data_IF_165582080790
#
_entry.id   IF_165582080790
#
_cell.length_a   1.000
_cell.length_b   1.000
_cell.length_c   1.000
_cell.angle_alpha   90.00
_cell.angle_beta   90.00
_cell.angle_gamma   90.00
#
_symmetry.space_group_name_H-M   'P 1'
#
loop_
_entity.id
_entity.type
_entity.pdbx_description
1 polymer ?
#
# COMPACT_ATOMS: atom_id res chain seq x y z
N UNK A 1 6.39 5.71 -24.20
CA UNK A 1 7.50 6.41 -23.73
C UNK A 1 7.90 8.19 -23.65
N UNK A 2 7.08 8.74 -24.29
CA UNK A 2 7.04 9.67 -24.32
C UNK A 2 6.26 10.74 -22.98
N UNK A 3 5.52 10.13 -22.50
CA UNK A 3 4.30 10.41 -21.32
C UNK A 3 5.49 9.96 -19.84
N UNK A 4 6.53 8.69 -20.20
CA UNK A 4 7.34 8.45 -18.92
C UNK A 4 7.97 9.60 -18.83
N UNK A 5 8.54 9.95 -19.91
CA UNK A 5 9.54 11.84 -20.28
C UNK A 5 9.16 12.42 -18.66
N UNK A 6 7.57 12.84 -19.88
CA UNK A 6 6.78 13.88 -19.37
C UNK A 6 6.65 14.03 -17.46
N UNK A 7 6.41 12.71 -17.36
CA UNK A 7 5.98 12.51 -15.83
C UNK A 7 7.68 12.49 -15.15
N UNK A 8 8.32 11.77 -15.50
CA UNK A 8 10.08 12.35 -14.85
C UNK A 8 10.61 13.66 -14.80
N UNK A 9 10.09 14.51 -15.52
CA UNK A 9 10.84 15.78 -15.98
C UNK A 9 9.50 16.59 -15.20
N UNK A 10 7.43 16.42 -14.95
CA UNK A 10 7.25 16.61 -13.25
C UNK A 10 7.96 16.44 -12.30
N UNK A 11 8.11 14.97 -11.82
CA UNK A 11 8.75 14.27 -10.94
C UNK A 11 10.40 15.55 -10.41
N UNK A 12 10.85 15.69 -11.71
CA UNK A 12 11.88 16.76 -11.75
C UNK A 12 11.86 17.92 -11.01
N UNK A 13 10.46 18.63 -11.40
CA UNK A 13 9.79 20.00 -11.12
C UNK A 13 9.46 20.03 -9.50
N UNK A 14 8.86 18.83 -9.03
CA UNK A 14 8.30 18.75 -7.04
C UNK A 14 9.39 18.84 -6.57
N UNK A 15 10.35 18.28 -7.15
CA UNK A 15 11.83 17.73 -5.74
C UNK A 15 12.45 19.03 -5.50
N UNK A 16 12.73 19.75 -4.18
CA UNK A 16 13.22 20.69 -3.63
C UNK A 16 14.55 20.10 -3.60
N UNK A 17 15.54 21.55 -3.60
CA UNK A 17 17.17 21.41 -4.10
C UNK A 17 17.51 20.67 -2.76
N UNK A 18 17.38 20.07 -1.62
CA UNK A 18 17.83 19.00 -0.59
C UNK A 18 17.65 17.74 -0.91
N UNK A 19 16.62 17.49 -2.17
CA UNK A 19 16.17 16.02 -2.59
C UNK A 19 17.33 15.88 -3.62
N UNK A 20 17.49 14.40 -3.37
CA UNK A 20 17.99 13.53 -4.62
C UNK A 20 17.31 12.86 -5.66
N UNK A 21 17.66 12.64 -6.80
CA UNK A 21 17.20 12.26 -8.03
C UNK A 21 17.98 10.92 -8.54
N UNK A 22 17.92 9.72 -9.04
CA UNK A 22 18.68 8.82 -10.26
C UNK A 22 17.59 8.69 -10.54
N UNK A 23 17.63 8.46 -12.48
CA UNK A 23 17.38 8.18 -13.15
C UNK A 23 18.03 6.25 -13.52
N UNK A 24 17.68 5.08 -13.40
CA UNK A 24 17.73 3.87 -14.40
C UNK A 24 17.01 3.78 -15.26
N UNK A 25 17.45 3.22 -16.60
CA UNK A 25 16.82 2.97 -17.45
C UNK A 25 17.19 1.19 -17.49
N UNK A 26 16.32 0.63 -17.90
CA UNK A 26 16.46 -1.18 -17.98
C UNK A 26 15.65 -1.70 -19.23
N UNK A 27 16.06 -2.59 -19.54
CA UNK A 27 15.60 -3.52 -20.96
C UNK A 27 16.06 -5.04 -20.59
N UNK A 28 16.69 -5.77 -21.21
CA UNK A 28 17.83 -6.81 -21.07
C UNK A 28 18.69 -6.65 -20.58
N UNK A 29 19.38 -5.32 -20.37
CA UNK A 29 20.47 -4.85 -19.58
C UNK A 29 20.18 -3.66 -18.33
N UNK A 30 20.45 -3.17 -17.86
CA UNK A 30 20.11 -1.71 -16.38
C UNK A 30 20.97 -1.21 -16.64
N UNK A 31 21.35 0.04 -16.98
CA UNK A 31 22.31 1.50 -17.16
C UNK A 31 21.57 2.51 -16.00
N UNK A 32 22.39 2.75 -15.49
CA UNK A 32 22.27 4.70 -14.65
C UNK A 32 22.38 5.47 -15.81
N UNK A 33 21.03 6.06 -15.87
CA UNK A 33 20.92 7.51 -16.71
C UNK A 33 21.60 8.85 -15.96
N UNK A 34 21.10 8.71 -14.33
CA UNK A 34 22.03 9.43 -13.50
C UNK A 34 22.54 8.81 -12.55
N UNK A 35 23.62 9.32 -12.02
CA UNK A 35 23.83 8.91 -10.34
C UNK A 35 22.90 9.65 -9.29
N UNK A 36 22.77 9.56 -8.03
CA UNK A 36 22.06 10.50 -7.07
C UNK A 36 22.44 11.76 -7.39
N UNK A 37 21.66 12.70 -8.13
CA UNK A 37 21.95 14.64 -8.11
C UNK A 37 21.21 15.14 -7.43
N UNK A 38 21.43 16.20 -6.44
CA UNK A 38 20.56 17.10 -5.79
C UNK A 38 19.88 17.80 -6.63
N UNK A 39 18.52 18.14 -6.67
CA UNK A 39 17.62 19.24 -7.37
C UNK A 39 17.73 20.54 -7.21
N UNK A 40 18.42 20.86 -7.02
CA UNK A 40 19.12 22.38 -7.55
C UNK A 40 19.11 22.49 -8.74
N UNK A 41 19.12 23.87 -9.01
CA UNK A 41 18.82 24.57 -10.63
C UNK A 41 19.83 23.67 -11.63
N UNK A 42 21.05 23.91 -11.35
CA UNK A 42 21.72 22.33 -11.98
C UNK A 42 21.57 21.37 -12.15
N UNK A 43 21.23 20.66 -11.44
CA UNK A 43 20.73 19.22 -11.01
C UNK A 43 19.49 18.95 -11.83
N UNK A 44 18.64 19.96 -11.45
CA UNK A 44 17.39 19.79 -12.13
C UNK A 44 17.32 20.00 -14.09
N UNK A 45 18.43 21.12 -14.44
CA UNK A 45 18.37 21.12 -15.56
C UNK A 45 19.41 19.85 -16.38
N UNK A 46 20.49 19.13 -15.48
CA UNK A 46 20.57 18.40 -16.12
C UNK A 46 19.97 17.24 -16.42
N UNK A 47 19.46 16.82 -15.35
CA UNK A 47 18.41 15.60 -15.83
C UNK A 47 17.13 15.99 -16.60
N UNK A 48 16.90 17.09 -16.59
CA UNK A 48 15.77 17.47 -17.82
C UNK A 48 16.35 16.82 -19.23
N UNK A 49 17.77 17.22 -19.20
CA UNK A 49 18.58 17.62 -20.74
C UNK A 49 18.73 15.84 -20.77
N UNK A 50 18.84 15.02 -19.79
CA UNK A 50 19.19 13.79 -19.77
C UNK A 50 17.72 12.97 -20.16
N UNK A 51 16.76 13.14 -19.47
CA UNK A 51 15.04 12.57 -19.63
C UNK A 51 14.84 12.79 -21.88
N UNK A 52 15.11 13.99 -21.91
CA UNK A 52 15.04 14.38 -23.06
C UNK A 52 15.67 13.86 -24.25
N UNK A 53 17.06 13.58 -23.70
CA UNK A 53 17.99 13.61 -24.94
C UNK A 53 18.91 11.99 -24.84
N UNK A 54 18.61 11.43 -24.01
CA UNK A 54 19.22 10.24 -23.01
C UNK A 54 18.56 9.04 -24.51
N UNK A 55 19.39 8.50 -25.45
CA UNK A 55 18.93 7.24 -26.52
C UNK A 55 18.57 5.98 -25.73
N UNK A 56 18.85 5.84 -24.30
CA UNK A 56 18.29 4.94 -23.67
C UNK A 56 17.61 4.73 -22.53
N UNK A 57 16.58 6.00 -23.50
CA UNK A 57 14.92 5.95 -22.81
C UNK A 57 14.13 6.13 -23.61
N UNK A 58 14.56 5.18 -25.14
CA UNK A 58 14.23 4.74 -25.66
C UNK A 58 13.40 3.24 -26.15
N UNK A 59 12.63 2.48 -26.60
CA UNK A 59 11.55 1.25 -26.30
C UNK A 59 13.19 0.75 -27.19
N UNK A 60 13.59 -0.45 -26.31
CA UNK A 60 14.04 -1.32 -27.02
C UNK A 60 15.05 -2.85 -26.61
N UNK A 61 15.19 -3.98 -26.86
CA UNK A 61 15.61 -5.05 -26.43
C UNK A 61 14.14 -5.91 -25.95
N UNK A 62 14.63 -6.35 -24.15
CA UNK A 62 13.78 -7.11 -23.46
C UNK A 62 13.24 -6.28 -22.11
N UNK A 63 12.49 -7.17 -21.34
CA UNK A 63 12.38 -6.17 -19.94
C UNK A 63 13.33 -7.56 -18.95
N UNK A 64 14.38 -7.01 -18.31
CA UNK A 64 14.81 -7.47 -17.27
C UNK A 64 14.17 -6.68 -15.78
N UNK A 65 13.02 -6.92 -15.14
CA UNK A 65 13.02 -6.05 -13.67
C UNK A 65 13.89 -6.48 -12.63
N UNK A 66 14.38 -7.71 -12.87
CA UNK A 66 15.33 -8.00 -11.70
C UNK A 66 16.79 -7.16 -11.50
N UNK A 67 17.16 -6.77 -13.03
CA UNK A 67 18.04 -6.44 -13.26
C UNK A 67 18.54 -4.39 -12.75
N UNK A 68 17.53 -4.04 -13.25
CA UNK A 68 16.49 -2.58 -13.24
C UNK A 68 16.73 -2.66 -11.72
N UNK A 69 15.80 -3.43 -10.72
CA UNK A 69 15.68 -3.25 -9.32
C UNK A 69 16.87 -3.74 -8.33
N UNK A 70 17.83 -4.41 -8.84
CA UNK A 70 19.33 -4.22 -8.42
C UNK A 70 20.15 -3.16 -8.72
N UNK A 71 19.73 -2.22 -9.81
CA UNK A 71 20.77 -1.26 -9.77
C UNK A 71 20.44 -0.65 -9.19
N UNK A 72 19.24 -0.63 -8.86
CA UNK A 72 18.33 1.04 -7.95
C UNK A 72 18.19 0.91 -6.93
N UNK A 73 18.58 -0.34 -6.62
CA UNK A 73 18.93 -0.43 -4.91
C UNK A 73 20.53 -0.60 -4.89
N UNK A 74 21.32 -1.14 -5.70
CA UNK A 74 22.90 -0.44 -6.14
C UNK A 74 23.15 1.24 -5.65
N UNK A 75 22.24 1.83 -6.38
CA UNK A 75 22.40 3.53 -6.02
C UNK A 75 22.54 4.08 -4.94
N UNK A 76 21.43 3.54 -4.55
CA UNK A 76 20.67 3.76 -2.83
C UNK A 76 22.09 3.32 -2.11
N UNK A 77 22.36 2.20 -2.33
CA UNK A 77 23.03 1.62 -1.11
C UNK A 77 24.74 1.81 -1.18
N UNK A 78 25.04 2.57 -2.55
CA UNK A 78 26.20 3.05 -3.19
C UNK A 78 25.82 4.89 -2.21
N UNK A 79 25.17 5.48 -1.65
CA UNK A 79 25.31 6.71 -1.50
C UNK A 79 25.84 7.40 -0.47
N UNK A 80 26.41 8.58 -0.56
CA UNK A 80 27.12 8.92 0.51
C UNK A 80 26.62 9.41 1.57
N UNK A 81 25.30 9.98 1.26
CA UNK A 81 24.60 11.03 1.96
C UNK A 81 23.24 9.89 1.53
N UNK A 82 22.42 9.30 3.35
CA UNK A 82 21.09 8.74 3.86
C UNK A 82 20.12 10.09 4.09
N UNK A 83 19.26 10.00 3.01
CA UNK A 83 18.15 10.96 3.27
C UNK A 83 17.20 9.82 4.02
N UNK A 84 16.26 11.11 5.15
CA UNK A 84 15.76 10.06 6.44
C UNK A 84 14.77 9.01 5.09
N UNK A 85 13.77 9.75 4.28
CA UNK A 85 13.39 8.93 3.18
C UNK A 85 13.93 8.58 2.02
N UNK A 86 13.64 6.92 1.47
CA UNK A 86 14.26 7.04 0.36
C UNK A 86 13.02 5.91 -0.17
N UNK A 87 13.05 6.00 -1.56
CA UNK A 87 12.15 5.37 -2.41
C UNK A 87 12.38 4.99 -3.78
N UNK A 88 12.09 3.52 -4.33
CA UNK A 88 12.16 3.53 -5.36
C UNK A 88 10.73 3.26 -6.04
N UNK A 89 11.00 3.46 -7.50
CA UNK A 89 9.66 3.40 -8.21
C UNK A 89 9.95 3.05 -9.53
N UNK A 90 9.29 1.97 -9.86
CA UNK A 90 9.39 0.60 -11.09
C UNK A 90 8.62 0.85 -11.64
N UNK A 91 8.58 1.54 -12.78
CA UNK A 91 7.87 1.62 -14.18
C UNK A 91 8.16 0.52 -15.10
N UNK A 92 7.17 -0.14 -15.49
CA UNK A 92 6.65 -1.07 -16.60
C UNK A 92 5.92 -1.30 -17.43
N UNK A 93 5.69 -1.89 -18.48
CA UNK A 93 4.68 -2.11 -19.58
C UNK A 93 4.95 -3.38 -19.78
N UNK A 94 5.91 -4.38 -19.63
CA UNK A 94 6.21 -5.48 -19.68
C UNK A 94 6.06 -6.67 -18.79
N UNK A 95 6.67 -8.16 -19.07
CA UNK A 95 7.08 -9.40 -18.40
C UNK A 95 8.44 -9.36 -18.26
N UNK A 96 8.85 -9.64 -17.00
CA UNK A 96 10.12 -9.81 -16.61
C UNK A 96 10.27 -11.17 -17.76
N UNK A 97 11.20 -11.16 -18.18
CA UNK A 97 12.29 -12.27 -18.88
C UNK A 97 12.75 -13.56 -17.88
N UNK A 98 13.45 -13.03 -16.96
CA UNK A 98 13.95 -14.17 -15.83
C UNK A 98 12.68 -14.46 -14.59
N UNK A 99 13.08 -15.77 -14.50
CA UNK A 99 12.27 -16.53 -13.81
C UNK A 99 12.54 -16.39 -12.17
N UNK A 100 12.73 -15.58 -11.76
CA UNK A 100 13.65 -15.34 -10.14
C UNK A 100 12.65 -15.18 -9.16
N UNK A 101 13.02 -15.29 -7.60
CA UNK A 101 12.75 -15.05 -6.44
C UNK A 101 13.17 -13.08 -6.52
N UNK A 102 12.39 -12.31 -6.45
CA UNK A 102 12.06 -11.01 -6.05
C UNK A 102 12.66 -11.21 -4.57
N UNK A 103 12.08 -11.71 -3.94
CA UNK A 103 12.43 -11.99 -2.31
C UNK A 103 14.35 -11.51 -2.19
N UNK A 104 14.80 -12.17 -2.42
CA UNK A 104 16.45 -11.90 -2.89
C UNK A 104 16.96 -10.80 -2.84
N UNK A 105 16.61 -10.24 -4.16
CA UNK A 105 16.93 -8.77 -4.67
C UNK A 105 16.16 -7.66 -3.72
N UNK A 106 15.33 -7.83 -3.14
CA UNK A 106 14.60 -7.29 -1.98
C UNK A 106 14.91 -6.99 -0.90
N UNK A 107 15.83 -8.15 -0.13
CA UNK A 107 16.34 -8.29 0.90
C UNK A 107 17.51 -7.42 0.82
N UNK A 108 18.09 -7.23 -0.46
CA UNK A 108 19.18 -5.82 -0.29
C UNK A 108 18.77 -4.37 -0.52
N UNK A 109 17.32 -4.24 -0.23
CA UNK A 109 17.11 -2.51 -0.29
C UNK A 109 17.39 -2.28 1.44
N UNK A 110 17.97 -0.90 1.05
CA UNK A 110 18.50 -0.54 2.19
C UNK A 110 17.04 -0.05 3.36
N UNK A 111 17.19 -0.07 4.92
CA UNK A 111 16.21 0.26 5.49
C UNK A 111 15.80 1.45 5.49
N UNK A 112 14.36 1.73 5.74
CA UNK A 112 13.40 3.15 5.75
C UNK A 112 13.33 3.32 3.60
N UNK A 113 13.56 2.14 2.87
CA UNK A 113 13.56 2.91 1.90
C UNK A 113 11.86 1.50 1.19
N UNK A 114 11.12 2.23 0.48
CA UNK A 114 9.67 2.17 0.31
C UNK A 114 10.05 1.57 -1.24
N UNK A 115 8.75 0.32 -2.32
CA UNK A 115 9.35 0.27 -3.53
C UNK A 115 8.04 -0.25 -4.22
N UNK A 116 7.72 1.14 -4.71
CA UNK A 116 6.45 1.15 -5.40
C UNK A 116 6.33 0.49 -7.09
N UNK A 117 5.51 -0.24 -7.57
CA UNK A 117 5.08 -0.51 -8.87
C UNK A 117 4.29 -0.06 -9.51
N UNK A 118 4.56 0.28 -10.85
CA UNK A 118 3.82 0.73 -11.66
C UNK A 118 3.82 -0.03 -13.11
N UNK A 119 2.36 -0.51 -13.09
CA UNK A 119 2.18 -1.87 -14.22
C UNK A 119 1.59 -0.84 -15.84
N UNK A 120 2.12 -0.40 -16.63
CA UNK A 120 1.53 0.06 -17.54
C UNK A 120 0.76 -0.88 -18.55
N UNK A 121 -0.84 -0.70 -19.18
CA UNK A 121 -1.17 -1.31 -19.90
C UNK A 121 -1.38 -3.24 -19.51
N UNK A 122 -1.88 -4.28 -20.07
CA UNK A 122 -1.85 -5.57 -19.37
C UNK A 122 -1.13 -6.11 -19.83
N UNK A 123 0.13 -6.00 -20.43
CA UNK A 123 1.60 -6.91 -21.00
C UNK A 123 2.57 -7.07 -19.51
N UNK A 124 1.84 -6.77 -18.76
CA UNK A 124 2.95 -6.77 -17.03
C UNK A 124 2.28 -7.54 -16.88
N UNK A 125 2.77 -8.61 -15.83
CA UNK A 125 2.62 -9.20 -14.45
C UNK A 125 2.00 -8.61 -13.65
N UNK A 126 0.97 -8.88 -13.47
CA UNK A 126 0.52 -8.15 -11.82
C UNK A 126 0.78 -8.76 -10.56
N UNK A 127 0.71 -10.35 -10.81
CA UNK A 127 1.69 -11.13 -9.22
C UNK A 127 2.90 -10.75 -8.93
N UNK A 128 3.57 -10.37 -10.12
CA UNK A 128 4.88 -10.38 -10.26
C UNK A 128 5.02 -8.77 -9.02
N UNK A 129 4.33 -7.55 -10.03
CA UNK A 129 4.50 -6.37 -9.51
C UNK A 129 4.17 -6.13 -8.09
N UNK A 130 3.54 -6.57 -7.86
CA UNK A 130 1.97 -6.73 -6.66
C UNK A 130 3.26 -7.07 -5.30
N UNK A 131 4.07 -8.38 -6.05
CA UNK A 131 4.79 -8.76 -4.87
C UNK A 131 6.05 -8.12 -4.98
N UNK A 132 6.76 -7.67 -5.85
CA UNK A 132 8.06 -6.65 -5.74
C UNK A 132 7.22 -5.70 -4.81
N UNK A 133 6.15 -4.46 -4.75
CA UNK A 133 5.61 -3.70 -3.62
C UNK A 133 5.27 -3.98 -2.27
N UNK A 134 4.96 -5.47 -2.19
CA UNK A 134 4.19 -6.19 -1.21
C UNK A 134 6.16 -6.15 -0.08
N UNK A 135 7.11 -6.51 -1.32
CA UNK A 135 8.08 -7.13 -0.29
C UNK A 135 8.83 -5.44 0.03
N UNK A 136 8.49 -4.81 -1.09
CA UNK A 136 9.29 -3.19 -0.80
C UNK A 136 8.18 -2.20 0.20
N UNK A 137 7.67 -2.84 1.04
CA UNK A 137 6.98 -1.86 1.92
C UNK A 137 5.78 -0.46 0.92
N UNK A 138 6.04 -1.32 -0.17
CA UNK A 138 5.38 0.18 -1.28
C UNK A 138 3.91 -0.41 -1.78
N UNK A 139 3.74 0.53 -2.79
CA UNK A 139 1.99 0.00 -3.60
C UNK A 139 2.14 -0.39 -5.06
N UNK A 140 1.16 -1.44 -5.33
CA UNK A 140 1.45 -1.41 -6.63
C UNK A 140 0.37 -0.62 -7.14
N UNK A 141 0.64 0.21 -8.61
CA UNK A 141 -0.50 0.66 -8.88
C UNK A 141 -0.72 0.23 -10.50
N UNK A 142 -2.04 0.08 -10.98
CA UNK A 142 -1.58 -0.52 -12.46
C UNK A 142 -2.72 1.06 -13.14
N UNK A 143 -2.03 1.13 -14.33
CA UNK A 143 -2.34 2.13 -15.14
C UNK A 143 -2.51 1.74 -16.26
N UNK A 144 -3.90 2.07 -16.77
CA UNK A 144 -4.47 1.81 -18.01
C UNK A 144 -4.92 2.53 -19.03
N UNK A 145 -4.72 3.75 -18.57
CA UNK A 145 -4.56 5.30 -19.40
C UNK A 145 -3.11 6.01 -19.13
N UNK A 146 -2.72 6.50 -20.18
CA UNK A 146 -1.40 7.38 -19.79
C UNK A 146 -1.86 8.44 -19.14
N UNK A 147 -3.23 9.30 -19.09
CA UNK A 147 -3.29 10.29 -18.31
C UNK A 147 -3.40 10.22 -16.74
N UNK A 148 -3.41 8.83 -16.73
CA UNK A 148 -3.94 8.76 -15.31
C UNK A 148 -2.36 8.56 -14.08
N UNK A 149 -1.16 8.27 -14.99
CA UNK A 149 0.13 8.24 -14.55
C UNK A 149 0.26 9.31 -13.99
N UNK A 150 0.12 10.45 -14.08
CA UNK A 150 0.46 11.45 -13.14
C UNK A 150 -0.02 11.87 -12.25
N UNK A 151 -1.62 11.44 -12.06
CA UNK A 151 -2.55 11.50 -10.58
C UNK A 151 -1.91 10.33 -9.83
N UNK A 152 -1.47 9.52 -10.41
CA UNK A 152 -0.90 8.16 -9.40
C UNK A 152 0.68 8.02 -8.94
N UNK A 153 1.08 8.88 -9.87
CA UNK A 153 2.67 9.29 -9.33
C UNK A 153 2.59 10.75 -8.24
N UNK A 154 1.74 11.55 -8.87
CA UNK A 154 1.70 12.71 -7.73
C UNK A 154 1.22 12.45 -6.64
N UNK A 155 0.30 10.89 -6.49
CA UNK A 155 -0.51 10.41 -4.91
C UNK A 155 0.68 9.93 -4.15
N UNK A 156 1.21 9.41 -4.95
CA UNK A 156 2.85 8.59 -3.97
C UNK A 156 3.64 9.93 -3.48
N UNK A 157 3.64 11.38 -4.42
CA UNK A 157 5.26 12.05 -4.41
C UNK A 157 4.21 12.50 -3.12
N UNK A 158 2.76 12.91 -3.01
CA UNK A 158 2.49 13.38 -1.87
C UNK A 158 2.30 12.52 -0.53
N UNK A 159 2.07 11.47 -0.94
CA UNK A 159 2.55 10.61 0.44
C UNK A 159 3.84 10.40 0.81
N UNK A 160 4.69 10.62 0.50
CA UNK A 160 6.22 10.97 0.69
C UNK A 160 6.58 12.36 1.39
N UNK A 161 6.56 13.08 0.66
CA UNK A 161 6.30 14.74 1.21
C UNK A 161 5.42 14.79 2.73
N UNK A 162 4.36 14.11 2.79
CA UNK A 162 3.82 14.00 4.19
C UNK A 162 4.25 13.05 5.05
N UNK A 163 5.13 12.28 4.88
CA UNK A 163 5.69 11.62 6.24
C UNK A 163 5.84 12.01 7.72
N UNK A 164 5.00 11.65 8.26
CA UNK A 164 5.28 11.98 9.72
C UNK A 164 5.89 11.31 10.83
N UNK A 165 5.91 10.03 10.39
CA UNK A 165 6.24 8.40 11.55
C UNK A 165 6.76 7.84 10.31
N UNK A 166 8.02 6.59 10.36
CA UNK A 166 8.68 6.10 9.88
C UNK A 166 8.32 4.83 10.66
N UNK A 167 8.76 3.45 9.89
CA UNK A 167 9.61 2.54 10.37
C UNK A 167 8.29 1.91 11.91
N UNK A 168 6.58 2.01 11.63
CA UNK A 168 5.89 1.88 12.71
C UNK A 168 5.83 0.70 13.44
N UNK A 169 5.92 0.47 14.81
CA UNK A 169 5.85 -1.19 15.66
C UNK A 169 4.56 -0.88 16.37
N UNK A 170 3.78 -1.30 16.20
CA UNK A 170 2.38 -1.58 17.54
C UNK A 170 2.66 -2.49 18.09
N UNK A 171 3.07 -2.63 19.53
CA UNK A 171 3.38 -3.38 20.76
C UNK A 171 1.53 -3.70 21.29
N UNK A 172 1.65 -4.77 21.18
CA UNK A 172 0.04 -5.27 22.04
C UNK A 172 0.81 -5.98 23.21
N UNK A 173 0.74 -5.56 24.65
CA UNK A 173 1.06 -7.01 25.56
C UNK A 173 -0.05 -6.96 26.72
N UNK A 174 -0.18 -8.02 26.42
CA UNK A 174 -1.44 -8.90 27.10
C UNK A 174 -1.31 -9.43 28.45
N UNK A 175 -2.24 -9.13 29.45
CA UNK A 175 -1.66 -10.04 30.88
C UNK A 175 -2.04 -11.19 30.56
N UNK A 176 -1.34 -11.72 31.90
CA UNK A 176 -1.79 -13.48 32.02
C UNK A 176 -2.74 -14.35 31.62
N UNK A 177 -2.67 -15.27 30.95
CA UNK A 177 -4.40 -16.16 30.20
C UNK A 177 -4.62 -15.28 29.16
N UNK A 178 -4.42 -14.27 28.41
CA UNK A 178 -4.62 -13.55 27.19
C UNK A 178 -3.68 -13.91 26.16
N UNK A 179 -4.06 -13.84 25.33
CA UNK A 179 -3.46 -13.81 23.95
C UNK A 179 -4.02 -13.04 22.65
N UNK A 180 -3.06 -12.70 21.87
CA UNK A 180 -3.55 -12.35 20.57
C UNK A 180 -3.68 -13.32 19.71
N UNK A 181 -4.61 -14.01 19.40
CA UNK A 181 -4.91 -15.06 18.35
C UNK A 181 -4.66 -15.22 17.16
N UNK A 182 -5.50 -13.72 16.10
CA UNK A 182 -4.97 -13.42 14.71
C UNK A 182 -5.04 -12.03 14.93
N UNK A 183 -4.01 -11.80 14.07
CA UNK A 183 -3.86 -9.98 13.51
C UNK A 183 -4.54 -10.23 11.86
N UNK A 184 -5.72 -9.71 11.66
CA UNK A 184 -6.86 -9.19 10.24
C UNK A 184 -5.92 -8.17 9.36
N UNK A 185 -4.25 -8.77 9.19
CA UNK A 185 -3.50 -8.21 8.70
C UNK A 185 -2.77 -8.54 7.71
N UNK A 186 -2.09 -7.58 6.49
CA UNK A 186 -0.57 -8.37 5.91
C UNK A 186 0.41 -7.82 6.47
N UNK A 187 0.18 -6.74 7.50
CA UNK A 187 1.91 -6.42 7.34
C UNK A 187 2.56 -7.41 8.31
N UNK A 188 3.58 -7.52 8.48
CA UNK A 188 4.42 -8.19 9.29
C UNK A 188 4.49 -8.15 10.75
N UNK A 189 3.72 -9.38 11.49
CA UNK A 189 3.47 -9.56 12.79
C UNK A 189 4.13 -10.80 12.89
N UNK A 190 4.82 -10.23 14.65
CA UNK A 190 5.69 -11.74 15.70
C UNK A 190 4.77 -12.50 15.73
N UNK A 191 5.45 -13.54 15.96
CA UNK A 191 4.37 -15.12 16.09
C UNK A 191 3.47 -14.90 16.93
N UNK A 192 2.55 -15.56 16.60
CA UNK A 192 0.87 -15.99 17.06
C UNK A 192 0.65 -17.18 17.30
N UNK A 193 -0.16 -17.86 18.34
CA UNK A 193 -0.79 -16.95 19.06
C UNK A 193 0.35 -16.63 20.37
N UNK A 194 0.47 -15.21 21.07
CA UNK A 194 1.06 -14.58 22.27
C UNK A 194 0.50 -13.69 23.02
N UNK A 195 1.29 -13.40 24.15
CA UNK A 195 0.45 -12.20 25.07
C UNK A 195 1.34 -11.33 24.73
N UNK A 196 2.16 -11.17 23.86
CA UNK A 196 3.04 -10.31 23.12
C UNK A 196 3.05 -10.07 21.80
N UNK A 197 2.46 -8.96 21.62
CA UNK A 197 2.45 -8.88 19.55
C UNK A 197 3.28 -8.04 19.30
N UNK A 198 4.12 -7.92 18.56
CA UNK A 198 4.44 -6.51 17.48
C UNK A 198 3.84 -6.47 16.15
N UNK A 199 3.32 -5.50 15.83
CA UNK A 199 2.58 -5.22 14.01
C UNK A 199 3.68 -4.14 13.69
N UNK A 200 4.31 -4.78 12.45
CA UNK A 200 5.33 -3.42 11.75
C UNK A 200 3.97 -3.05 10.93
N UNK A 201 3.91 -1.92 11.25
CA UNK A 201 2.89 -0.66 9.94
C UNK A 201 4.46 0.17 9.77
N UNK A 202 4.03 -0.16 8.21
CA UNK A 202 5.13 1.30 7.05
C UNK A 202 5.05 2.42 7.98
N UNK A 203 5.51 3.33 6.72
CA UNK A 203 5.44 4.95 7.40
C UNK A 203 3.97 5.16 7.45
N UNK A 204 3.85 6.36 8.21
CA UNK A 204 2.60 7.16 8.34
C UNK A 204 2.70 8.74 7.68
N UNK A 205 1.85 9.07 6.98
CA UNK A 205 1.66 10.16 6.55
C UNK A 205 0.69 11.35 7.18
N UNK A 206 0.72 12.62 7.13
CA UNK A 206 -0.40 13.30 7.80
C UNK A 206 -1.62 13.36 7.09
N UNK A 207 -2.61 13.70 8.00
CA UNK A 207 -3.48 13.02 7.84
C UNK A 207 -4.11 11.91 7.49
N UNK A 208 -2.98 10.82 7.94
CA UNK A 208 -3.70 9.39 7.70
C UNK A 208 -4.08 8.47 9.01
N UNK A 209 -4.92 7.69 8.85
CA UNK A 209 -5.47 6.71 9.57
C UNK A 209 -5.30 4.94 9.61
N UNK A 210 -5.15 4.33 10.18
CA UNK A 210 -4.43 2.62 10.01
C UNK A 210 -5.23 2.06 11.28
N UNK A 211 -6.29 1.47 10.39
CA UNK A 211 -7.05 0.36 11.53
C UNK A 211 -6.78 -0.77 11.70
N UNK A 212 -5.90 -1.48 12.60
CA UNK A 212 -5.56 -2.65 13.35
C UNK A 212 -6.79 -3.67 13.81
N UNK A 213 -7.17 -4.60 12.98
CA UNK A 213 -8.47 -5.65 13.13
C UNK A 213 -7.23 -6.63 14.36
N UNK A 214 -7.97 -7.41 15.21
CA UNK A 214 -7.21 -8.65 15.77
C UNK A 214 -7.87 -9.17 16.65
N UNK A 215 -8.42 -10.51 16.44
CA UNK A 215 -8.69 -11.46 17.71
C UNK A 215 -7.87 -11.61 18.88
N UNK A 216 -7.99 -11.36 20.02
CA UNK A 216 -8.37 -12.10 21.40
C UNK A 216 -8.72 -12.80 22.37
N UNK A 217 -7.78 -14.22 22.60
CA UNK A 217 -8.35 -15.59 23.20
C UNK A 217 -8.74 -14.80 24.74
N UNK A 218 -10.03 -14.80 25.07
CA UNK A 218 -10.22 -14.52 26.68
C UNK A 218 -10.59 -15.18 27.30
N UNK A 219 -9.62 -15.68 28.33
CA UNK A 219 -10.42 -16.70 29.63
C UNK A 219 -11.43 -16.52 29.96
N UNK A 220 -11.92 -17.81 30.27
CA UNK A 220 -13.41 -17.84 31.34
C UNK A 220 -13.13 -17.23 32.96
N UNK A 221 -13.59 -16.41 33.51
CA UNK A 221 -13.40 -16.04 34.56
C UNK A 221 -14.66 -16.48 35.80
N UNK A 222 -13.84 -16.22 37.02
CA UNK A 222 -15.40 -16.13 38.18
C UNK A 222 -16.22 -15.48 38.14
N UNK A 223 -17.46 -15.04 38.50
CA UNK A 223 -18.21 -13.92 38.59
C UNK A 223 -18.12 -12.48 39.39
N UNK A 224 -16.94 -12.93 40.30
CA UNK A 224 -16.32 -11.43 41.09
C UNK A 224 -15.04 -10.80 40.39
N UNK A 225 -14.77 -11.34 39.56
CA UNK A 225 -13.28 -10.59 38.65
C UNK A 225 -13.86 -9.81 37.19
N UNK A 226 -15.57 -9.72 37.57
CA UNK A 226 -15.94 -8.98 35.90
C UNK A 226 -16.66 -7.98 35.61
N UNK A 227 -15.74 -6.76 36.25
CA UNK A 227 -16.39 -5.25 36.07
C UNK A 227 -14.88 -4.76 35.68
N UNK A 228 -14.85 -4.18 33.96
CA UNK A 228 -13.75 -3.24 33.46
C UNK A 228 -12.48 -3.99 34.20
N UNK A 229 -12.28 -5.38 33.55
CA UNK A 229 -10.61 -5.71 33.97
C UNK A 229 -9.55 -5.01 32.38
N UNK A 230 -8.51 -4.39 33.16
CA UNK A 230 -7.44 -4.31 31.88
C UNK A 230 -6.97 -5.76 31.86
N UNK A 231 -6.52 -5.46 30.51
CA UNK A 231 -6.15 -7.29 29.86
C UNK A 231 -4.92 -7.05 29.34
N UNK A 232 -4.72 -5.34 29.58
CA UNK A 232 -3.32 -5.50 28.83
C UNK A 232 -2.90 -3.70 27.95
N UNK A 233 -2.30 -3.94 27.38
CA UNK A 233 -1.89 -2.41 26.98
C UNK A 233 -1.74 -2.56 25.49
N UNK A 234 -1.43 -1.40 24.85
CA UNK A 234 -1.19 -1.35 23.55
C UNK A 234 -0.46 0.25 23.45
N UNK A 235 0.89 -0.03 22.72
CA UNK A 235 1.80 0.95 22.56
C UNK A 235 2.56 1.51 20.95
N UNK A 236 2.81 2.70 20.35
CA UNK A 236 2.94 2.56 19.02
C UNK A 236 4.76 2.94 19.43
N UNK A 237 5.85 2.74 18.32
CA UNK A 237 7.24 2.78 18.64
C UNK A 237 6.92 3.57 16.99
N UNK A 238 7.69 4.30 16.86
CA UNK A 238 8.50 4.99 15.59
C UNK A 238 9.61 6.07 15.67
N UNK A 239 9.73 6.14 14.01
CA UNK A 239 11.27 7.27 14.20
C UNK A 239 10.60 8.49 13.57
N UNK A 240 11.42 8.99 14.25
CA UNK A 240 10.32 10.86 13.90
C UNK A 240 11.32 11.44 12.84
N UNK A 241 10.80 11.50 10.98
CA UNK A 241 11.13 11.75 9.77
C UNK A 241 12.85 12.89 10.00
N UNK A 242 11.86 14.03 10.95
CA UNK A 242 12.61 15.19 11.43
C UNK A 242 13.89 15.03 12.20
N UNK A 243 14.11 14.82 13.44
CA UNK A 243 14.82 14.03 14.74
C UNK A 243 15.07 12.68 14.35
N UNK A 244 15.79 11.61 13.37
CA UNK A 244 15.75 10.50 13.03
C UNK A 244 16.14 9.78 14.06
N UNK A 245 15.20 10.36 15.35
CA UNK A 245 15.33 9.87 16.78
C UNK A 245 13.93 8.49 16.54
N UNK A 246 13.97 7.74 17.71
CA UNK A 246 12.96 6.59 18.02
C UNK A 246 11.93 7.33 18.97
N UNK A 247 11.25 7.29 18.61
CA UNK A 247 9.95 7.73 19.73
C UNK A 247 8.88 6.52 20.46
N UNK A 248 8.63 6.57 21.44
CA UNK A 248 7.54 5.91 22.29
C UNK A 248 6.32 6.61 21.98
N UNK A 249 5.00 6.11 21.67
CA UNK A 249 3.48 6.92 22.89
C UNK A 249 3.62 5.98 24.21
N UNK A 250 2.63 6.60 24.62
CA UNK A 250 2.15 6.31 26.33
C UNK A 250 1.45 5.25 25.62
N UNK A 251 1.60 4.36 26.90
CA UNK A 251 0.93 3.10 26.68
C UNK A 251 -0.64 3.14 27.27
N UNK A 252 -1.58 2.52 26.15
CA UNK A 252 -2.54 2.80 26.14
C UNK A 252 -3.46 1.48 26.97
N UNK A 253 -4.23 1.67 27.82
CA UNK A 253 -4.92 0.44 28.53
C UNK A 253 -5.77 -0.01 27.65
N UNK A 254 -6.22 -1.47 27.32
CA UNK A 254 -6.89 -2.15 26.97
C UNK A 254 -7.92 -2.82 27.97
N UNK A 255 -9.01 -2.91 27.87
CA UNK A 255 -10.34 -3.03 29.01
C UNK A 255 -10.91 -3.55 28.17
N UNK A 256 -11.37 -4.83 29.22
CA UNK A 256 -12.86 -5.92 28.55
C UNK A 256 -14.16 -5.72 29.65
N UNK A 257 -14.91 -6.17 29.52
CA UNK A 257 -16.15 -5.68 29.49
C UNK A 257 -16.59 -6.93 29.90
N UNK A 258 -17.28 -7.30 31.24
CA UNK A 258 -17.60 -8.97 30.91
C UNK A 258 -19.42 -8.57 31.62
N UNK A 259 -20.59 -8.76 30.63
CA UNK A 259 -21.60 -8.71 31.49
C UNK A 259 -21.88 -10.40 31.80
N UNK A 260 -22.75 -10.35 33.10
CA UNK A 260 -23.35 -11.51 33.60
C UNK A 260 -24.56 -11.84 33.42
N UNK A 261 -25.30 -10.56 32.38
CA UNK A 261 -26.76 -10.69 31.96
C UNK A 261 -26.40 -10.65 30.66
N UNK A 262 -26.28 -11.94 29.63
CA UNK A 262 -26.90 -12.60 28.11
C UNK A 262 -27.94 -11.74 28.23
N UNK A 263 -28.70 -10.66 27.64
CA UNK A 263 -29.41 -10.54 27.10
C UNK A 263 -29.68 -10.37 25.58
N UNK A 264 -30.87 -10.70 24.55
CA UNK A 264 -30.57 -10.56 23.18
C UNK A 264 -29.85 -9.71 22.54
N UNK A 265 -30.57 -8.28 23.25
CA UNK A 265 -29.87 -7.01 23.04
C UNK A 265 -28.28 -6.68 23.28
N UNK A 266 -27.71 -7.29 24.16
CA UNK A 266 -26.19 -7.14 24.53
C UNK A 266 -25.49 -7.70 23.23
N UNK A 267 -25.97 -9.18 23.01
CA UNK A 267 -26.10 -10.06 22.21
C UNK A 267 -25.73 -9.90 20.42
N UNK A 268 -26.52 -8.52 20.58
CA UNK A 268 -26.75 -7.68 19.01
C UNK A 268 -26.50 -6.41 18.61
N UNK A 269 -25.35 -6.09 19.81
CA UNK A 269 -24.84 -4.96 19.67
C UNK A 269 -23.31 -4.63 19.00
N UNK A 270 -23.26 -4.85 17.13
CA UNK A 270 -22.23 -4.93 17.34
C UNK A 270 -21.72 -3.23 17.15
N UNK A 271 -20.47 -3.13 17.54
CA UNK A 271 -19.67 -2.12 17.29
C UNK A 271 -19.35 -1.70 15.69
N UNK A 272 -19.84 -0.51 15.52
CA UNK A 272 -19.95 0.16 14.38
C UNK A 272 -18.78 0.43 13.39
N UNK A 273 -18.23 1.02 14.19
CA UNK A 273 -16.76 0.92 13.16
C UNK A 273 -15.74 -0.37 13.34
N UNK A 274 -15.98 -1.11 13.90
CA UNK A 274 -15.28 -2.88 14.01
C UNK A 274 -15.73 -3.31 12.43
N UNK A 275 -17.73 -3.35 12.69
CA UNK A 275 -17.90 -3.66 11.64
C UNK A 275 -17.46 -2.82 10.10
N UNK A 276 -17.36 -1.93 9.89
CA UNK A 276 -17.22 -1.06 8.93
C UNK A 276 -15.38 -1.49 8.36
N UNK A 277 -14.48 -2.02 9.18
CA UNK A 277 -13.49 -2.38 9.65
C UNK A 277 -13.61 -4.09 9.35
N UNK A 278 -14.02 -5.18 9.89
CA UNK A 278 -14.13 -6.26 8.92
C UNK A 278 -15.01 -6.32 7.43
N UNK A 279 -15.69 -5.04 7.29
CA UNK A 279 -16.31 -5.03 5.47
C UNK A 279 -15.09 -4.80 4.45
N UNK A 280 -14.61 -3.66 5.29
CA UNK A 280 -13.12 -3.76 4.49
C UNK A 280 -12.28 -4.74 4.00
N UNK A 281 -12.20 -5.87 5.28
CA UNK A 281 -11.03 -6.82 5.25
C UNK A 281 -11.71 -7.94 4.65
N UNK A 282 -12.62 -8.38 4.58
CA UNK A 282 -13.56 -9.12 3.95
C UNK A 282 -14.22 -9.02 2.36
N UNK A 283 -14.24 -7.14 2.19
CA UNK A 283 -14.08 -6.91 0.89
C UNK A 283 -12.06 -7.54 0.27
N UNK A 284 -11.35 -6.67 0.91
CA UNK A 284 -9.88 -6.99 0.35
C UNK A 284 -9.62 -8.66 0.30
N UNK A 285 -9.99 -9.48 0.87
CA UNK A 285 -9.74 -10.78 0.81
C UNK A 285 -10.76 -11.54 -0.46
N UNK A 286 -11.84 -11.06 -0.19
CA UNK A 286 -12.48 -11.44 -1.94
C UNK A 286 -12.01 -10.97 -2.87
N UNK A 287 -11.46 -9.44 -2.94
CA UNK A 287 -10.79 -9.64 -3.99
C UNK A 287 -9.66 -10.23 -4.24
N UNK A 288 -8.85 -10.61 -3.42
CA UNK A 288 -7.77 -11.24 -3.78
C UNK A 288 -8.12 -12.93 -4.14
N UNK A 289 -9.14 -13.56 -3.46
CA UNK A 289 -9.94 -14.65 -3.98
C UNK A 289 -10.28 -14.80 -5.19
N UNK A 290 -10.65 -13.55 -5.70
CA UNK A 290 -11.06 -13.37 -7.40
C UNK A 290 -10.53 -13.70 -8.33
N UNK A 291 -9.34 -13.20 -7.73
CA UNK A 291 -7.93 -12.67 -8.71
C UNK A 291 -7.23 -14.17 -8.50
N UNK A 292 -7.54 -15.26 -7.72
CA UNK A 292 -6.74 -16.58 -7.33
C UNK A 292 -7.65 -17.32 -8.61
N UNK A 293 -9.09 -16.88 -8.29
CA UNK A 293 -10.12 -18.29 -9.21
C UNK A 293 -10.11 -17.48 -10.98
N UNK A 294 -9.55 -16.58 -11.11
CA UNK A 294 -9.24 -15.64 -12.80
C UNK A 294 -8.24 -16.42 -12.97
N UNK A 295 -7.08 -16.60 -12.46
CA UNK A 295 -5.99 -17.34 -12.57
C UNK A 295 -6.01 -19.02 -12.90
N UNK A 296 -6.79 -19.58 -12.06
CA UNK A 296 -7.54 -20.57 -12.76
C UNK A 296 -8.33 -21.03 -13.80
N UNK A 297 -8.53 -19.88 -14.19
CA UNK A 297 -9.58 -19.45 -15.87
C UNK A 297 -11.25 -19.41 -15.40
N UNK A 298 -11.92 -19.28 -13.90
CA UNK A 298 -13.29 -19.54 -13.92
C UNK A 298 -13.07 -18.09 -13.29
N UNK A 299 -14.11 -17.35 -14.29
CA UNK A 299 -14.58 -16.11 -13.67
C UNK A 299 -16.24 -16.15 -12.80
N UNK A 300 -16.55 -17.03 -13.69
CA UNK A 300 -18.03 -17.53 -12.79
C UNK A 300 -17.86 -17.60 -11.31
N UNK A 301 -17.01 -18.27 -10.60
CA UNK A 301 -16.48 -18.65 -9.23
C UNK A 301 -15.89 -16.75 -9.11
N UNK A 302 -15.23 -16.19 -9.61
CA UNK A 302 -14.46 -14.88 -9.19
C UNK A 302 -15.75 -14.03 -9.13
N UNK A 303 -16.55 -13.64 -9.73
CA UNK A 303 -17.76 -13.45 -9.63
C UNK A 303 -18.81 -13.10 -8.64
N UNK A 304 -19.05 -14.75 -8.20
CA UNK A 304 -19.64 -15.55 -7.14
C UNK A 304 -19.67 -14.90 -6.37
N UNK A 305 -17.85 -14.72 -5.75
CA UNK A 305 -17.19 -14.54 -4.31
C UNK A 305 -17.19 -13.17 -4.73
N UNK A 306 -17.10 -12.17 -5.38
CA UNK A 306 -17.66 -10.95 -4.67
C UNK A 306 -18.85 -10.56 -4.72
N UNK A 307 -19.87 -11.51 -5.41
CA UNK A 307 -21.33 -11.08 -4.91
C UNK A 307 -21.57 -11.41 -3.62
N UNK A 308 -20.90 -12.11 -2.96
CA UNK A 308 -21.23 -13.45 -1.66
C UNK A 308 -20.43 -11.97 -0.38
N UNK A 309 -19.82 -11.57 -1.36
CA UNK A 309 -18.93 -9.91 -0.15
C UNK A 309 -20.07 -8.89 -0.53
N UNK A 310 -20.93 -8.63 -1.59
CA UNK A 310 -21.51 -7.64 -1.56
C UNK A 310 -22.91 -7.62 -0.77
N UNK A 311 -23.32 -8.66 -0.80
CA UNK A 311 -24.71 -9.29 -0.06
C UNK A 311 -24.41 -9.44 1.35
N UNK A 312 -23.15 -9.80 1.74
CA UNK A 312 -22.62 -9.96 3.02
C UNK A 312 -22.64 -8.25 3.72
N UNK A 313 -21.80 -7.20 2.96
CA UNK A 313 -21.63 -5.91 3.57
C UNK A 313 -23.09 -5.08 3.62
N UNK A 314 -24.05 -5.65 2.47
CA UNK A 314 -25.38 -5.09 2.35
C UNK A 314 -26.36 -5.59 3.63
N UNK A 315 -25.94 -6.92 4.45
CA UNK A 315 -26.50 -7.29 5.43
C UNK A 315 -26.10 -6.96 6.61
N UNK A 316 -24.92 -6.35 6.56
CA UNK A 316 -24.23 -5.64 7.99
C UNK A 316 -24.61 -4.21 8.58
N UNK A 317 -24.62 -4.04 9.74
CA UNK A 317 -25.34 -2.63 10.76
C UNK A 317 -24.48 -0.96 10.06
N UNK A 318 -23.13 -1.45 9.23
CA UNK A 318 -22.17 -0.81 8.39
C UNK A 318 -22.77 -0.53 7.12
N UNK A 319 -23.63 -0.87 6.60
CA UNK A 319 -24.35 -1.28 5.23
C UNK A 319 -24.22 -0.18 4.24
N UNK A 320 -24.87 1.48 5.69
CA UNK A 320 -24.69 2.50 4.56
C UNK A 320 -23.79 3.26 5.02
N UNK A 321 -22.26 2.89 5.44
CA UNK A 321 -21.33 3.79 5.40
C UNK A 321 -20.97 4.05 4.24
N UNK A 322 -20.24 5.32 4.08
CA UNK A 322 -19.61 5.70 2.75
C UNK A 322 -18.50 5.17 2.57
N UNK A 323 -17.96 4.22 3.36
CA UNK A 323 -16.53 3.36 2.98
C UNK A 323 -17.26 1.87 2.45
N UNK A 324 -18.38 1.46 2.80
CA UNK A 324 -19.14 -0.23 2.51
C UNK A 324 -19.76 0.74 1.10
N UNK A 325 -20.44 1.58 1.42
CA UNK A 325 -20.98 2.25 -0.27
C UNK A 325 -19.79 2.42 -1.40
N UNK A 326 -18.82 2.63 -1.39
CA UNK A 326 -17.89 2.62 -1.87
C UNK A 326 -18.07 1.66 -2.53
N UNK A 327 -17.15 0.25 -1.53
CA UNK A 327 -16.55 -1.04 -1.56
C UNK A 327 -17.60 -1.32 -2.62
N UNK A 328 -18.95 -1.62 -2.66
CA UNK A 328 -20.15 -1.86 -2.51
C UNK A 328 -19.75 -1.44 -4.36
N UNK A 329 -20.08 -0.38 -4.70
CA UNK A 329 -19.89 0.26 -6.26
C UNK A 329 -18.61 -0.32 -6.73
N UNK A 330 -17.30 0.31 -6.04
CA UNK A 330 -16.20 -0.59 -6.53
C UNK A 330 -15.94 -2.24 -6.79
N UNK A 331 -16.75 -3.08 -5.86
CA UNK A 331 -17.01 -4.41 -6.40
C UNK A 331 -17.93 -4.90 -7.54
N UNK A 332 -18.75 -4.42 -7.68
CA UNK A 332 -20.23 -4.12 -8.94
C UNK A 332 -19.76 -3.69 -10.24
N UNK A 333 -18.18 -2.75 -10.20
CA UNK A 333 -17.88 -2.38 -11.03
C UNK A 333 -16.95 -3.18 -11.85
N UNK A 334 -16.22 -3.59 -11.18
CA UNK A 334 -15.75 -4.64 -10.96
C UNK A 334 -15.59 -6.01 -12.10
N UNK A 335 -17.02 -6.65 -11.27
CA UNK A 335 -18.42 -7.54 -11.64
C UNK A 335 -18.24 -7.68 -13.71
N UNK A 336 -18.76 -5.80 -13.80
CA UNK A 336 -19.76 -5.12 -14.75
C UNK A 336 -18.52 -5.21 -15.84
N UNK A 337 -17.70 -4.46 -15.31
CA UNK A 337 -17.04 -3.75 -16.63
C UNK A 337 -15.82 -4.47 -17.04
N UNK A 338 -15.33 -5.56 -16.33
CA UNK A 338 -13.76 -6.43 -16.89
C UNK A 338 -14.72 -7.83 -16.71
N UNK A 339 -15.71 -8.44 -16.87
CA UNK A 339 -16.13 -9.79 -16.48
C UNK A 339 -15.75 -10.33 -18.06
N UNK A 340 -14.74 -9.28 -19.23
CA UNK A 340 -14.74 -10.28 -20.10
C UNK A 340 -12.73 -9.80 -20.41
N UNK A 341 -12.51 -9.41 -19.61
CA UNK A 341 -11.39 -8.61 -19.71
C UNK A 341 -10.39 -8.86 -18.10
N UNK A 342 -9.97 -9.94 -18.28
CA UNK A 342 -9.03 -10.87 -17.13
C UNK A 342 -8.06 -10.33 -16.76
N UNK A 343 -7.35 -9.70 -17.40
CA UNK A 343 -5.90 -8.70 -17.22
C UNK A 343 -6.05 -7.57 -16.50
N UNK A 344 -7.17 -6.99 -17.15
CA UNK A 344 -7.73 -5.46 -16.12
C UNK A 344 -8.67 -5.65 -14.91
N UNK A 345 -9.29 -7.32 -14.76
CA UNK A 345 -9.82 -7.08 -14.01
C UNK A 345 -8.76 -8.22 -12.66
N UNK A 346 -7.72 -8.54 -13.32
CA UNK A 346 -6.59 -9.19 -11.91
C UNK A 346 -6.14 -7.86 -11.63
N UNK A 347 -5.60 -6.81 -12.23
CA UNK A 347 -4.86 -5.75 -12.23
C UNK A 347 -5.37 -4.90 -11.83
N UNK A 348 -6.68 -4.28 -11.15
CA UNK A 348 -7.83 -3.88 -10.39
C UNK A 348 -7.77 -4.41 -9.33
N UNK A 349 -8.26 -5.55 -9.07
CA UNK A 349 -8.85 -6.08 -7.93
C UNK A 349 -7.44 -6.31 -7.18
N UNK A 350 -6.44 -6.53 -7.73
CA UNK A 350 -4.86 -6.45 -7.00
C UNK A 350 -4.51 -5.36 -6.51
N UNK A 351 -4.57 -4.06 -6.99
CA UNK A 351 -4.20 -2.76 -6.40
C UNK A 351 -5.45 -2.45 -5.54
N UNK A 352 -6.94 -2.51 -6.10
CA UNK A 352 -7.82 -2.55 -4.97
C UNK A 352 -7.51 -3.60 -3.66
N UNK A 353 -7.51 -4.52 -3.58
CA UNK A 353 -7.10 -5.14 -2.61
C UNK A 353 -5.66 -4.92 -1.53
N UNK A 354 -4.54 -4.68 -2.36
CA UNK A 354 -3.48 -3.83 -1.83
C UNK A 354 -3.80 -2.88 -1.11
N UNK A 355 -4.47 -1.51 -1.57
CA UNK A 355 -5.32 -0.71 -1.23
C UNK A 355 -6.36 -0.70 0.14
N UNK A 356 -6.95 -1.77 0.19
CA UNK A 356 -8.10 -2.03 1.04
C UNK A 356 -6.69 -2.68 2.54
N UNK A 357 -6.11 -3.53 2.31
CA UNK A 357 -5.30 -4.37 3.50
C UNK A 357 -4.27 -3.55 4.16
N UNK A 358 -3.68 -2.09 2.83
CA UNK A 358 -2.94 -1.61 4.29
C UNK A 358 -3.51 -0.09 4.31
N UNK A 359 -4.47 0.10 4.08
CA UNK A 359 -5.36 1.32 4.66
C UNK A 359 -4.42 2.53 3.65
N UNK A 360 -3.43 2.44 2.43
CA UNK A 360 -2.58 3.50 2.29
C UNK A 360 -4.07 3.68 1.18
N UNK A 361 -3.19 5.24 0.83
CA UNK A 361 -3.88 6.03 -0.21
C UNK A 361 -2.93 5.45 -1.85
N UNK A 362 -3.66 4.52 -2.71
CA UNK A 362 -3.40 4.61 -4.10
C UNK A 362 -4.35 5.41 -5.09
N UNK A 363 -3.92 5.73 -6.18
CA UNK A 363 -4.33 6.20 -7.47
C UNK A 363 -5.31 4.48 -8.29
N UNK A 364 -6.35 4.41 -7.92
CA UNK A 364 -6.96 3.26 -9.00
C UNK A 364 -7.46 4.06 -10.05
N UNK A 365 -7.91 4.35 -9.90
CA UNK A 365 -8.68 5.04 -11.15
C UNK A 365 -10.21 6.13 -10.91
N UNK A 366 -10.34 7.00 -11.91
CA UNK A 366 -11.97 7.60 -11.38
C UNK A 366 -12.49 6.72 -11.27
N UNK A 367 -12.51 5.65 -11.61
CA UNK A 367 -13.83 5.06 -11.83
C UNK A 367 -13.92 3.98 -9.90
N UNK A 368 -13.21 3.97 -9.47
CA UNK A 368 -13.12 3.79 -8.14
C UNK A 368 -13.24 4.47 -7.25
N UNK A 369 -14.39 4.26 -6.04
CA UNK A 369 -14.49 5.64 -4.85
C UNK A 369 -14.12 4.78 -4.01
N UNK A 370 -13.68 3.99 -3.25
CA UNK A 370 -13.18 3.75 -2.14
C UNK A 370 -11.72 3.95 -1.81
N UNK A 371 -10.95 4.33 -2.89
CA UNK A 371 -9.74 4.75 -2.83
C UNK A 371 -9.61 6.49 -2.09
N UNK A 372 -10.69 6.77 -2.17
CA UNK A 372 -11.09 8.35 -1.49
C UNK A 372 -11.06 8.51 -0.47
N UNK A 373 -11.40 7.47 0.91
CA UNK A 373 -11.43 7.11 1.98
C UNK A 373 -9.87 7.51 2.43
N UNK A 374 -8.87 7.58 1.73
CA UNK A 374 -7.28 7.07 1.74
C UNK A 374 -6.41 8.36 1.17
N UNK A 375 -6.86 9.23 0.74
CA UNK A 375 -6.70 10.67 -0.21
C UNK A 375 -5.96 11.72 0.88
N UNK A 376 -5.07 12.05 1.58
CA UNK A 376 -4.55 12.70 2.57
C UNK A 376 -4.52 14.57 1.67
N UNK A 377 -4.90 15.36 2.58
CA UNK A 377 -4.47 16.72 1.99
C UNK A 377 -3.22 16.78 1.15
N UNK A 378 -2.36 16.68 1.07
CA UNK A 378 -1.12 16.47 0.16
C UNK A 378 -1.71 15.48 -0.54
N UNK A 379 -2.19 14.70 -0.92
CA UNK A 379 -2.38 13.82 -1.84
C UNK A 379 -3.24 14.60 -3.17
N UNK A 380 -4.03 15.33 -2.58
CA UNK A 380 -4.74 16.06 -3.22
C UNK A 380 -3.96 17.60 -3.95
N UNK A 381 -3.46 18.19 -2.99
CA UNK A 381 -2.60 19.08 -3.69
C UNK A 381 -1.63 19.02 -4.44
N UNK A 382 -1.23 17.90 -4.48
CA UNK A 382 0.02 17.12 -5.55
C UNK A 382 -0.66 17.41 -6.88
N UNK A 383 -1.44 16.29 -6.75
CA UNK A 383 -2.81 15.74 -7.90
C UNK A 383 -2.84 17.41 -8.63
N UNK A 384 -3.77 18.65 -8.13
CA UNK A 384 -3.87 19.92 -8.29
C UNK A 384 -2.92 20.74 -9.19
N UNK A 385 -1.45 20.23 -8.58
CA UNK A 385 -0.24 20.78 -8.89
C UNK A 385 -0.09 20.46 -10.42
N UNK A 386 -0.04 18.68 -10.91
CA UNK A 386 0.46 18.06 -11.84
C UNK A 386 -0.79 18.36 -12.92
N UNK A 387 -2.20 18.39 -12.56
CA UNK A 387 -3.02 18.67 -13.48
C UNK A 387 -2.57 20.42 -14.30
N UNK A 388 -2.74 21.36 -13.04
CA UNK A 388 -1.86 22.40 -13.77
C UNK A 388 -0.64 22.42 -14.98
N UNK A 389 0.26 21.27 -14.27
CA UNK A 389 1.64 21.52 -15.55
C UNK A 389 1.18 20.83 -16.20
N UNK A 390 0.53 19.95 -16.63
CA UNK A 390 0.10 19.17 -17.75
C UNK A 390 -1.03 19.78 -18.59
N UNK A 391 -1.36 20.61 -18.20
CA UNK A 391 -2.35 21.63 -19.11
C UNK A 391 -2.07 22.63 -20.29
#
# INVERSE_FOLDING_TARGET
>A
MSLVKQTLSYIVTQLESTDRLSIVSFNDTAYPVSGLMMMNEQGKQTLENRIHSHEKLNPSGSTSIGRGLKMGIDVLNKRQTKNSLSSIFLLTDGQDIEVISYTDIMSAIPPSTTCHTYGFGSDHRVSVLSQIAEIGSGTFTYIDELKSVGDSLSHTLGSLFSCIAQNIEVKIELENGYSVAKVHSTFPTSAIPSSCVTIKIHDLNEDEKRNLVFEIHVPTVNEEDAENTQIGTASVKYIDPSSQKMLSSELTPLRLIRSNVIDDKTLLEVNYDLDVQRNRINAAKGMKEAVAYVEQRSMDQATAVLQAVIDKINASVSSQDTLCQSLIEDLNTSIKKFEHDKQKFMAYMTNMSMQQCSERGTYTSPHFSSSNAYITSSNRAQRANFQNYSS
#
